data_IF_662794179513
#
_entry.id   IF_662794179513
#
_cell.length_a   1.000
_cell.length_b   1.000
_cell.length_c   1.000
_cell.angle_alpha   90.00
_cell.angle_beta   90.00
_cell.angle_gamma   90.00
#
_symmetry.space_group_name_H-M   'P 1'
#
loop_
_entity.id
_entity.type
_entity.pdbx_description
1 polymer ?
#
# COMPACT_ATOMS: atom_id res chain seq x y z
N UNK A 1 7.14 -12.24 6.06
CA UNK A 1 5.97 -11.34 5.19
C UNK A 1 6.25 -10.11 5.16
N UNK A 2 6.90 -9.69 4.42
CA UNK A 2 7.92 -8.14 4.26
C UNK A 2 6.34 -7.22 3.87
N UNK A 3 7.29 -6.03 3.77
CA UNK A 3 6.46 -4.97 3.79
C UNK A 3 5.54 -4.78 1.91
N UNK A 4 6.22 -5.86 1.15
CA UNK A 4 5.18 -6.20 0.10
C UNK A 4 3.95 -6.78 0.19
N UNK A 5 4.01 -7.97 1.02
CA UNK A 5 3.41 -8.51 1.30
C UNK A 5 1.75 -7.68 2.01
N UNK A 6 2.02 -7.25 2.93
CA UNK A 6 1.17 -5.98 3.96
C UNK A 6 0.63 -5.03 2.88
N UNK A 7 1.48 -4.09 1.69
CA UNK A 7 0.83 -3.56 0.95
C UNK A 7 -0.15 -4.44 0.02
N UNK A 8 -0.06 -5.52 -0.15
CA UNK A 8 -0.48 -6.75 -1.03
C UNK A 8 -2.25 -6.68 -0.50
N UNK A 9 -1.86 -7.25 0.89
CA UNK A 9 -2.74 -7.96 1.69
C UNK A 9 -3.86 -5.94 2.14
N UNK A 10 -3.32 -4.67 2.40
CA UNK A 10 -3.72 -3.74 2.22
C UNK A 10 -4.93 -3.23 1.47
N UNK A 11 -3.99 -3.59 -0.17
CA UNK A 11 -5.34 -3.64 -1.10
C UNK A 11 -5.95 -4.23 -1.09
N UNK A 12 -5.79 -5.33 -0.89
CA UNK A 12 -6.97 -6.54 -1.32
C UNK A 12 -8.07 -5.66 -0.06
N UNK A 13 -7.55 -5.50 1.04
CA UNK A 13 -8.94 -4.77 1.97
C UNK A 13 -9.81 -3.89 1.97
N UNK A 14 -8.80 -2.68 1.01
CA UNK A 14 -9.20 -1.21 0.58
C UNK A 14 -10.64 -1.84 -0.76
N UNK A 15 -10.03 -2.76 -1.78
CA UNK A 15 -10.74 -3.22 -2.63
C UNK A 15 -12.42 -3.66 -2.15
N UNK A 16 -12.01 -4.58 -1.43
CA UNK A 16 -13.21 -5.61 -0.73
C UNK A 16 -13.86 -4.29 0.10
N UNK A 17 -13.57 -3.58 0.56
CA UNK A 17 -14.32 -2.18 1.33
C UNK A 17 -15.04 -1.39 0.18
N UNK A 18 -14.42 -0.91 -0.80
CA UNK A 18 -14.69 0.30 -1.63
C UNK A 18 -14.67 -0.20 -3.17
N UNK A 19 -13.73 -0.94 -3.58
CA UNK A 19 -13.69 -0.87 -5.17
C UNK A 19 -14.31 -1.45 -5.64
N UNK A 20 -15.95 -2.24 -5.17
CA UNK A 20 -17.18 -2.43 -5.89
C UNK A 20 -18.15 -0.61 -6.51
N UNK A 21 -17.56 -0.11 -5.83
CA UNK A 21 -18.22 1.26 -6.06
C UNK A 21 -17.50 2.45 -6.48
N UNK A 22 -16.26 2.58 -6.83
CA UNK A 22 -15.44 3.27 -7.90
C UNK A 22 -14.28 2.66 -8.32
N UNK A 23 -14.66 2.34 -9.65
CA UNK A 23 -13.39 1.71 -11.01
C UNK A 23 -11.75 2.15 -10.37
N UNK A 24 -11.94 3.32 -10.10
CA UNK A 24 -10.51 4.41 -9.79
C UNK A 24 -9.95 3.51 -8.49
N UNK A 25 -10.76 3.35 -7.51
CA UNK A 25 -10.31 3.01 -6.25
C UNK A 25 -9.85 1.35 -6.75
N UNK A 26 -10.46 0.93 -7.36
CA UNK A 26 -10.48 -0.85 -7.47
C UNK A 26 -9.09 -0.75 -8.79
N UNK A 27 -9.01 0.04 -9.82
CA UNK A 27 -7.82 0.17 -10.54
C UNK A 27 -6.32 0.13 -9.90
N UNK A 28 -6.17 1.70 -8.85
CA UNK A 28 -5.47 1.50 -8.14
C UNK A 28 -5.15 0.71 -6.69
N UNK A 29 -5.98 -0.02 -6.12
CA UNK A 29 -5.52 -1.55 -5.41
C UNK A 29 -4.98 -2.37 -5.86
N UNK A 30 -5.37 -2.61 -7.21
CA UNK A 30 -5.28 -3.38 -8.46
C UNK A 30 -3.04 -2.90 -8.26
N UNK A 31 -3.41 -1.71 -9.14
CA UNK A 31 -1.68 -1.58 -9.05
C UNK A 31 -0.87 -1.72 -7.67
N UNK A 32 -1.40 -1.18 -6.33
CA UNK A 32 -0.94 -1.50 -5.00
C UNK A 32 -0.62 -2.87 -4.76
N UNK A 33 -1.40 -3.73 -5.45
CA UNK A 33 -1.72 -5.59 -5.16
C UNK A 33 -0.17 -6.06 -5.98
N UNK A 34 0.12 -5.33 -7.38
CA UNK A 34 1.39 -6.09 -7.75
C UNK A 34 2.70 -5.93 -6.92
N UNK A 35 2.64 -5.74 -6.12
CA UNK A 35 4.20 -5.14 -5.24
C UNK A 35 5.05 -6.23 -5.30
N UNK A 36 4.16 -7.43 -4.52
CA UNK A 36 5.31 -8.16 -4.75
C UNK A 36 5.73 -9.41 -5.92
N UNK A 37 4.97 -8.91 -7.04
CA UNK A 37 5.42 -9.47 -8.40
C UNK A 37 6.82 -8.71 -8.98
N UNK A 38 6.56 -7.37 -8.68
CA UNK A 38 7.52 -6.17 -9.19
C UNK A 38 8.90 -6.70 -8.11
N UNK A 39 8.62 -6.88 -6.67
CA UNK A 39 9.65 -7.00 -5.70
C UNK A 39 10.59 -8.84 -6.22
N UNK A 40 9.54 -9.55 -6.50
CA UNK A 40 10.40 -10.79 -6.98
C UNK A 40 11.65 -10.47 -8.72
N UNK A 41 10.86 -9.39 -9.12
CA UNK A 41 12.01 -9.09 -10.44
C UNK A 41 12.77 -7.70 -9.88
N UNK A 42 13.11 -7.57 -8.64
CA UNK A 42 13.81 -6.82 -8.29
C UNK A 42 13.27 -4.95 -9.02
N UNK A 43 12.59 -4.89 -9.30
CA UNK A 43 11.68 -3.82 -10.28
C UNK A 43 11.02 -2.85 -9.14
N UNK A 44 11.02 -2.97 -7.74
CA UNK A 44 10.40 -1.93 -7.45
C UNK A 44 10.18 -0.44 -7.83
N UNK A 45 11.40 -0.05 -8.07
CA UNK A 45 11.32 1.50 -9.19
C UNK A 45 9.83 1.37 -10.08
N UNK A 46 9.87 0.26 -11.09
CA UNK A 46 8.55 0.73 -11.96
C UNK A 46 7.70 -0.10 -11.47
N UNK A 47 7.28 -0.70 -10.11
CA UNK A 47 6.15 -0.67 -9.21
C UNK A 47 5.56 0.81 -9.34
N UNK A 48 6.43 1.66 -8.50
CA UNK A 48 6.24 3.03 -8.17
C UNK A 48 5.92 3.81 -9.42
N UNK A 49 6.14 3.83 -10.47
CA UNK A 49 5.95 4.46 -12.10
C UNK A 49 4.52 3.76 -12.23
N UNK A 50 4.16 2.69 -11.85
CA UNK A 50 2.98 1.91 -12.41
C UNK A 50 1.73 2.29 -11.30
N UNK A 51 2.48 2.62 -10.16
CA UNK A 51 1.33 3.15 -9.37
C UNK A 51 1.22 4.43 -9.48
N UNK A 52 2.10 5.83 -9.64
CA UNK A 52 1.64 6.75 -9.99
C UNK A 52 1.51 7.07 -11.17
N UNK A 53 0.80 6.04 -12.30
CA UNK A 53 0.25 6.48 -13.67
C UNK A 53 -1.11 6.02 -13.35
N UNK A 54 -1.69 5.42 -11.96
CA UNK A 54 -2.64 4.89 -11.85
C UNK A 54 -3.53 5.83 -10.65
N UNK A 55 -2.71 6.30 -10.04
CA UNK A 55 -3.29 7.43 -9.05
C UNK A 55 -2.78 8.79 -9.20
N UNK A 56 -3.25 9.46 -9.93
CA UNK A 56 -2.78 11.03 -10.18
C UNK A 56 -3.31 11.47 -8.87
N UNK A 57 -1.96 12.42 -8.99
CA UNK A 57 -1.96 13.58 -7.50
C UNK A 57 -2.80 14.20 -7.02
N UNK A 58 -3.98 14.06 -8.45
CA UNK A 58 -5.50 15.28 -8.28
C UNK A 58 -6.56 14.99 -7.51
N UNK A 59 -6.36 13.07 -7.29
CA UNK A 59 -7.57 12.45 -7.50
C UNK A 59 -7.79 12.22 -5.91
N UNK A 60 -7.03 12.80 -4.82
CA UNK A 60 -7.23 12.36 -3.15
C UNK A 60 -8.28 12.65 -2.71
N UNK A 61 -9.24 13.16 -3.65
CA UNK A 61 -10.70 13.85 -3.11
C UNK A 61 -11.55 12.64 -2.24
N UNK A 62 -11.26 11.67 -2.69
CA UNK A 62 -12.62 10.53 -1.81
C UNK A 62 -12.20 9.78 -0.38
N UNK A 63 -12.13 9.46 0.54
CA UNK A 63 -11.94 8.86 1.54
C UNK A 63 -10.83 7.31 1.08
N UNK A 64 -11.55 6.88 0.25
CA UNK A 64 -10.80 5.33 -0.14
C UNK A 64 -9.69 5.93 -0.82
N UNK A 65 -9.39 6.84 -1.65
CA UNK A 65 -8.55 7.46 -2.41
C UNK A 65 -7.36 7.49 -1.20
N UNK A 66 -7.35 8.35 -0.31
CA UNK A 66 -6.90 8.97 0.65
C UNK A 66 -6.03 7.39 1.16
N UNK A 67 -7.39 6.81 1.87
CA UNK A 67 -6.34 5.23 1.77
C UNK A 67 -5.59 4.04 1.42
N UNK A 68 -5.62 4.52 -0.05
CA UNK A 68 -5.26 3.92 -1.63
C UNK A 68 -3.59 4.58 -0.89
N UNK A 69 -3.64 5.84 -1.03
CA UNK A 69 -2.38 6.44 -0.61
C UNK A 69 -1.50 6.31 0.32
N UNK A 70 -2.20 6.32 1.64
CA UNK A 70 -1.50 6.09 2.42
C UNK A 70 -0.42 4.55 2.49
N UNK A 71 -1.42 3.55 1.88
CA UNK A 71 -0.95 2.16 1.58
C UNK A 71 0.57 2.57 0.72
N UNK A 72 0.57 3.03 -0.53
CA UNK A 72 1.48 3.57 -1.34
C UNK A 72 2.67 4.50 -0.40
N UNK A 73 2.51 5.41 0.06
CA UNK A 73 3.29 5.88 1.23
C UNK A 73 4.01 4.91 2.15
N UNK A 74 3.62 3.73 2.53
CA UNK A 74 4.14 2.99 3.40
C UNK A 74 4.69 2.28 2.47
N UNK A 75 3.99 1.86 1.42
CA UNK A 75 4.88 0.60 0.45
C UNK A 75 6.25 1.61 -0.69
N UNK A 76 6.20 2.59 -0.62
CA UNK A 76 7.37 3.64 -0.88
C UNK A 76 8.50 4.03 -0.37
N UNK A 77 8.30 3.45 1.31
CA UNK A 77 9.20 4.23 2.64
C UNK A 77 10.67 3.92 2.60
N UNK A 78 10.75 3.11 2.02
CA UNK A 78 12.46 2.42 2.10
C UNK A 78 13.12 2.53 0.57
N UNK A 79 12.51 2.66 -0.71
CA UNK A 79 12.78 2.54 -1.78
C UNK A 79 13.94 3.32 -2.32
N UNK A 80 14.33 4.54 -1.67
CA UNK A 80 15.53 5.75 -1.94
C UNK A 80 16.66 5.21 -0.89
N UNK A 81 16.59 4.29 -0.07
CA UNK A 81 17.65 4.39 0.67
C UNK A 81 17.81 3.34 0.94
N UNK A 82 18.99 2.51 2.12
CA UNK A 82 18.99 1.53 3.01
C UNK A 82 17.53 1.55 3.99
N UNK A 83 17.18 0.25 3.87
CA UNK A 83 16.27 -0.52 4.64
C UNK A 83 16.11 0.28 6.28
N UNK A 84 14.68 0.82 6.67
CA UNK A 84 14.78 0.99 8.03
C UNK A 84 13.84 0.32 8.96
N UNK A 85 14.11 -0.85 9.21
CA UNK A 85 13.04 -1.79 9.88
C UNK A 85 12.62 -0.81 11.30
N UNK A 86 13.02 -0.39 12.31
CA UNK A 86 12.27 0.22 13.22
C UNK A 86 11.75 1.25 12.68
N UNK A 87 11.81 2.20 12.11
CA UNK A 87 11.21 3.10 11.40
C UNK A 87 9.97 2.46 10.36
N UNK A 88 10.10 1.81 9.58
CA UNK A 88 9.01 0.81 8.72
C UNK A 88 8.09 0.09 9.56
N UNK A 89 8.64 -0.49 10.84
CA UNK A 89 7.30 -1.08 12.07
C UNK A 89 6.64 0.00 12.62
N UNK A 90 7.28 1.15 12.51
CA UNK A 90 6.49 2.28 13.02
C UNK A 90 5.57 2.91 12.12
N UNK A 91 5.78 3.06 10.91
CA UNK A 91 4.91 3.29 9.46
C UNK A 91 3.88 2.20 9.44
N UNK A 92 3.91 1.25 9.88
CA UNK A 92 3.46 -0.22 9.64
C UNK A 92 1.98 0.06 10.67
N UNK A 93 2.59 0.58 12.01
CA UNK A 93 1.63 0.56 13.08
C UNK A 93 0.87 1.74 12.78
N UNK A 94 1.17 3.03 12.36
CA UNK A 94 0.06 4.11 11.79
C UNK A 94 -0.11 3.84 10.75
N UNK A 95 -0.13 2.93 9.82
CA UNK A 95 -1.14 2.20 8.40
C UNK A 95 -2.44 1.60 9.59
N UNK A 96 -1.67 0.61 9.72
CA UNK A 96 -3.06 -0.07 10.55
C UNK A 96 -4.02 0.64 11.30
N UNK A 97 -3.39 1.78 12.37
CA UNK A 97 -4.63 2.11 13.03
C UNK A 97 -5.49 3.19 12.13
N UNK A 98 -4.91 4.09 10.98
CA UNK A 98 -5.38 4.66 10.69
C UNK A 98 -6.74 3.91 9.37
N UNK A 99 -5.80 2.86 9.12
CA UNK A 99 -7.23 1.75 8.10
C UNK A 99 -8.07 1.29 8.98
N UNK A 100 -7.90 0.89 9.83
CA UNK A 100 -8.58 0.19 11.17
C UNK A 100 -9.79 1.05 11.43
N UNK A 101 -9.48 2.86 11.57
CA UNK A 101 -10.88 3.54 12.04
C UNK A 101 -11.93 3.40 10.89
N UNK A 102 -10.93 3.13 10.11
CA UNK A 102 -12.05 3.08 8.37
C UNK A 102 -12.73 1.52 8.17
N UNK A 103 -12.56 0.66 9.14
CA UNK A 103 -13.34 -0.53 8.79
C UNK A 103 -12.40 -1.42 7.83
N UNK A 104 -11.55 -1.06 7.94
CA UNK A 104 -10.18 -1.85 7.30
C UNK A 104 -8.99 -2.28 8.02
N UNK A 105 -9.10 -4.03 7.60
CA UNK A 105 -8.47 -5.06 9.27
C UNK A 105 -7.33 -5.53 8.28
N UNK A 106 -6.03 -5.24 9.23
CA UNK A 106 -4.84 -6.24 8.93
C UNK A 106 -4.61 -6.17 9.82
N UNK A 107 -3.88 -7.92 9.65
CA UNK A 107 -3.07 -8.21 10.71
C UNK A 107 -2.19 -7.50 11.48
N UNK A 108 -1.91 -6.99 12.94
CA UNK A 108 -0.89 -6.48 13.21
C UNK A 108 0.28 -7.05 13.53
N UNK A 109 0.10 -8.30 13.63
CA UNK A 109 1.55 -9.26 13.81
C UNK A 109 2.23 -9.49 12.75
N UNK A 110 2.45 -8.77 11.84
CA UNK A 110 3.36 -8.61 10.36
C UNK A 110 4.65 -8.30 10.43
N UNK A 111 5.55 -8.94 10.04
CA UNK A 111 6.83 -8.99 9.83
C UNK A 111 7.81 -7.93 9.35
N UNK A 112 7.22 -6.73 8.89
CA UNK A 112 7.96 -5.63 7.74
C UNK A 112 8.99 -5.47 8.25
N UNK A 113 9.85 -6.35 8.73
CA UNK A 113 11.75 -5.97 8.82
C UNK A 113 12.49 -6.16 7.57
N UNK A 114 11.64 -6.73 6.47
CA UNK A 114 12.24 -6.84 4.78
C UNK A 114 10.94 -6.66 3.75
N UNK A 115 11.90 -6.45 2.96
CA UNK A 115 10.40 -6.26 1.92
C UNK A 115 9.75 -7.31 1.12
#
# INVERSE_FOLDING_TARGET
MGVCSVVHEAALAIDAAFGSDDPRVKSATQALASMPHWSEQRRLDLWQEHVEAVIPVADQSSLPMRLVEEVFEFGRFNLYGAFQAEETAQEFRRLVARLSRHGVVLNEHQDVSEW
#
